data_IF_930096156473
#
_entry.id   IF_930096156473
#
_cell.length_a   1.000
_cell.length_b   1.000
_cell.length_c   1.000
_cell.angle_alpha   90.00
_cell.angle_beta   90.00
_cell.angle_gamma   90.00
#
_symmetry.space_group_name_H-M   'P 1'
#
loop_
_entity.id
_entity.type
_entity.pdbx_description
1 polymer ?
#
# COMPACT_ATOMS: atom_id res chain seq x y z
N UNK A 1 20.89 1.03 -6.58
CA UNK A 1 20.47 1.64 -4.71
C UNK A 1 19.25 0.85 -4.39
N UNK A 2 19.32 0.19 -3.89
CA UNK A 2 17.71 -0.38 -3.08
C UNK A 2 16.83 0.41 -2.21
N UNK A 3 15.33 0.54 -3.06
CA UNK A 3 14.64 1.15 -2.51
C UNK A 3 14.19 -0.07 -1.79
N UNK A 4 14.05 0.74 -0.37
CA UNK A 4 13.38 -0.81 0.94
C UNK A 4 12.22 -0.35 1.32
N UNK A 5 11.16 -0.89 1.30
CA UNK A 5 9.74 -0.30 2.22
C UNK A 5 9.61 -0.33 3.51
N UNK A 6 9.06 0.34 3.73
CA UNK A 6 8.96 0.14 5.85
C UNK A 6 8.09 -0.07 6.02
N UNK A 7 7.65 -1.53 6.91
CA UNK A 7 6.40 -1.49 7.47
C UNK A 7 6.32 -1.85 8.88
N UNK A 8 5.43 -1.37 9.62
CA UNK A 8 5.62 -1.19 11.28
C UNK A 8 7.25 -1.28 11.82
N UNK A 9 8.00 -0.75 11.99
CA UNK A 9 9.26 -0.56 12.20
C UNK A 9 9.34 0.15 13.11
N UNK A 10 10.16 -0.10 13.80
CA UNK A 10 10.79 0.93 14.99
C UNK A 10 11.73 2.06 13.95
N UNK A 11 11.24 3.21 14.78
CA UNK A 11 11.99 4.39 15.23
C UNK A 11 12.85 4.77 16.19
N UNK A 12 13.58 5.34 15.87
CA UNK A 12 14.85 5.81 17.19
C UNK A 12 15.00 7.32 16.93
N UNK A 13 15.41 8.11 18.05
CA UNK A 13 15.13 9.14 17.72
C UNK A 13 16.84 9.20 18.60
N UNK A 14 17.79 10.27 18.04
CA UNK A 14 19.18 10.48 18.65
C UNK A 14 19.16 11.17 20.22
N UNK A 15 18.10 11.30 20.25
CA UNK A 15 17.85 12.18 21.64
C UNK A 15 16.80 11.57 22.85
N UNK A 16 16.24 10.37 21.96
CA UNK A 16 15.55 9.58 22.97
C UNK A 16 16.40 8.92 23.72
N UNK A 17 15.39 8.01 24.72
CA UNK A 17 16.01 7.03 25.49
C UNK A 17 15.61 5.33 24.83
N UNK A 18 14.34 5.25 24.43
CA UNK A 18 13.98 4.29 23.54
C UNK A 18 13.48 4.64 22.46
N UNK A 19 13.01 3.50 21.93
CA UNK A 19 12.25 2.89 20.40
C UNK A 19 11.05 3.19 20.26
N UNK A 20 9.86 3.29 19.70
CA UNK A 20 8.81 3.39 19.42
C UNK A 20 8.51 3.00 18.15
N UNK A 21 7.09 2.32 17.84
CA UNK A 21 7.36 2.03 16.35
C UNK A 21 6.16 3.06 15.93
N UNK A 22 6.59 3.35 14.44
CA UNK A 22 5.70 4.13 13.55
C UNK A 22 4.32 3.11 13.22
N UNK A 23 3.27 4.21 13.86
CA UNK A 23 1.80 3.86 13.14
C UNK A 23 1.45 4.20 11.75
N UNK A 24 0.90 3.76 10.90
CA UNK A 24 0.88 4.14 9.49
C UNK A 24 -0.90 3.96 9.49
N UNK A 25 -1.06 5.74 9.52
CA UNK A 25 -2.68 6.11 9.78
C UNK A 25 -3.33 6.85 8.20
N UNK A 26 -1.99 6.97 7.20
CA UNK A 26 -1.98 7.82 5.75
C UNK A 26 -3.12 6.95 4.99
N UNK A 27 -3.40 5.51 4.86
CA UNK A 27 -4.07 4.38 4.34
C UNK A 27 -4.08 3.22 5.28
N UNK A 28 -5.15 1.98 4.23
CA UNK A 28 -5.70 0.73 5.17
C UNK A 28 -5.70 -0.23 4.38
N UNK A 29 -5.28 0.01 3.23
CA UNK A 29 -5.41 -1.41 1.76
C UNK A 29 -3.76 -1.34 1.35
N UNK A 30 -2.88 -0.67 1.09
CA UNK A 30 -1.38 -0.93 0.54
C UNK A 30 -0.60 -1.70 1.50
N UNK A 31 -0.19 -2.88 1.55
CA UNK A 31 0.34 -3.88 2.19
C UNK A 31 1.67 -4.26 1.59
N UNK A 32 2.40 -4.61 2.48
CA UNK A 32 3.33 -4.80 1.89
C UNK A 32 3.61 -6.85 3.62
N UNK A 33 3.28 -7.51 2.46
CA UNK A 33 3.24 -9.21 3.19
C UNK A 33 2.72 -8.82 4.86
N UNK A 34 0.99 -8.32 4.29
CA UNK A 34 0.02 -7.65 4.59
C UNK A 34 -0.02 -7.03 6.46
N UNK A 35 1.55 -5.76 6.20
CA UNK A 35 1.38 -4.94 7.04
C UNK A 35 1.61 -3.39 5.55
N UNK A 36 0.55 -2.27 6.20
CA UNK A 36 1.06 -1.46 5.60
C UNK A 36 2.11 -0.62 5.65
N UNK A 37 1.86 0.05 4.18
CA UNK A 37 3.14 0.92 3.69
C UNK A 37 2.92 2.52 3.62
N UNK A 38 4.17 2.73 4.85
CA UNK A 38 4.23 4.52 5.29
C UNK A 38 3.83 5.31 4.66
N UNK A 39 3.71 6.25 4.73
CA UNK A 39 3.88 7.50 3.74
C UNK A 39 4.34 8.68 4.28
N UNK A 40 4.47 10.06 3.80
CA UNK A 40 5.20 11.23 4.29
C UNK A 40 4.11 11.83 5.20
N UNK A 41 2.58 11.27 5.08
CA UNK A 41 1.72 11.61 5.89
C UNK A 41 1.83 11.17 7.11
N UNK A 42 2.43 9.90 7.38
CA UNK A 42 2.32 9.44 8.54
C UNK A 42 3.39 9.83 9.64
N UNK A 43 3.19 11.18 10.22
CA UNK A 43 4.09 12.24 10.61
C UNK A 43 3.93 12.97 12.06
N UNK A 44 2.65 12.85 12.34
CA UNK A 44 2.21 13.57 13.50
C UNK A 44 2.49 12.81 15.10
N UNK A 45 2.35 13.66 15.79
CA UNK A 45 3.21 13.45 17.14
C UNK A 45 1.53 13.44 18.32
N UNK A 46 1.30 12.72 19.15
CA UNK A 46 1.82 11.41 19.59
C UNK A 46 0.70 10.32 18.60
N UNK A 47 0.35 10.61 17.40
CA UNK A 47 -0.25 9.85 16.87
C UNK A 47 0.12 8.74 15.96
N UNK A 48 1.47 8.88 15.18
CA UNK A 48 1.89 8.01 13.98
C UNK A 48 3.54 7.80 14.92
N UNK A 49 4.01 8.93 15.57
CA UNK A 49 5.26 8.64 16.16
C UNK A 49 4.92 9.15 17.71
N UNK A 50 5.09 7.76 18.45
CA UNK A 50 4.75 8.17 20.08
C UNK A 50 6.05 8.60 20.18
N UNK A 51 6.14 8.88 22.03
CA UNK A 51 7.53 9.48 22.88
C UNK A 51 8.60 8.45 22.57
N UNK A 52 9.74 8.67 22.57
CA UNK A 52 11.28 8.25 22.70
C UNK A 52 11.45 7.97 23.87
N UNK A 53 10.61 7.54 24.82
CA UNK A 53 10.86 8.10 26.44
C UNK A 53 11.61 9.43 26.90
N UNK A 54 12.63 9.31 27.64
CA UNK A 54 13.19 10.43 28.16
C UNK A 54 14.06 11.27 27.03
N UNK A 55 13.88 12.52 26.94
CA UNK A 55 14.43 13.33 25.66
C UNK A 55 15.96 14.05 26.48
N UNK A 56 16.69 13.76 25.72
CA UNK A 56 17.99 14.58 26.18
C UNK A 56 18.23 15.74 26.16
N UNK A 57 17.15 16.28 25.36
CA UNK A 57 17.21 17.86 25.19
C UNK A 57 16.76 18.42 26.36
N UNK A 58 15.34 17.90 26.44
CA UNK A 58 14.43 18.30 27.36
C UNK A 58 14.18 18.16 28.82
N UNK A 59 15.01 17.12 28.92
CA UNK A 59 15.51 16.42 30.22
C UNK A 59 14.36 16.00 30.58
N UNK A 60 13.22 15.61 30.20
CA UNK A 60 11.94 14.61 30.41
C UNK A 60 11.25 14.24 29.44
N UNK A 61 10.10 13.35 29.50
CA UNK A 61 9.54 12.90 28.39
C UNK A 61 9.56 13.68 26.77
N UNK A 62 9.75 12.91 26.01
CA UNK A 62 9.85 13.58 24.72
C UNK A 62 8.50 14.47 24.16
N UNK A 63 8.31 15.42 23.92
CA UNK A 63 7.65 15.67 23.48
C UNK A 63 7.63 16.57 21.92
N UNK A 64 7.89 15.44 20.43
CA UNK A 64 8.68 16.03 19.73
C UNK A 64 7.45 16.83 18.67
N UNK A 65 8.03 17.93 18.07
CA UNK A 65 6.47 18.28 16.81
C UNK A 65 7.59 18.07 15.83
N UNK A 66 7.61 16.66 14.82
CA UNK A 66 7.91 16.04 13.82
C UNK A 66 7.85 17.24 12.83
N UNK A 67 8.74 17.60 11.88
CA UNK A 67 8.94 18.51 10.65
C UNK A 67 8.08 18.13 9.56
N UNK A 68 8.70 17.57 8.22
CA UNK A 68 8.94 16.66 7.11
C UNK A 68 9.51 15.62 6.92
N UNK A 69 9.06 14.57 6.33
CA UNK A 69 10.12 13.55 6.10
C UNK A 69 10.56 13.52 4.89
N UNK A 70 12.35 13.33 5.16
CA UNK A 70 13.00 13.87 4.31
C UNK A 70 13.47 11.96 3.50
N UNK A 71 14.40 12.10 2.66
CA UNK A 71 14.81 10.89 1.68
C UNK A 71 13.84 9.75 1.48
N UNK A 72 12.50 10.55 1.08
CA UNK A 72 11.36 9.77 0.73
C UNK A 72 11.39 9.06 -0.90
N UNK A 73 10.65 7.87 -0.62
CA UNK A 73 10.58 7.53 -2.12
C UNK A 73 10.00 8.15 -3.33
N UNK A 74 10.10 7.50 -4.26
CA UNK A 74 9.72 8.32 -5.83
C UNK A 74 8.23 7.99 -6.07
N UNK A 75 8.19 6.36 -6.12
CA UNK A 75 6.59 6.15 -5.74
C UNK A 75 5.49 6.82 -4.71
N UNK A 76 4.52 6.69 -5.25
CA UNK A 76 3.57 7.31 -3.98
C UNK A 76 2.06 6.51 -3.73
N UNK A 77 1.69 6.78 -2.73
CA UNK A 77 0.14 6.11 -2.34
C UNK A 77 -0.71 7.19 -2.38
N UNK A 78 -1.68 7.42 -2.74
CA UNK A 78 -2.60 8.50 -3.50
C UNK A 78 -1.74 9.64 -2.72
N UNK A 79 -1.03 10.20 -4.05
CA UNK A 79 0.10 10.93 -4.23
C UNK A 79 0.41 11.28 -2.95
N UNK A 80 1.11 10.11 -1.91
CA UNK A 80 1.56 10.53 -0.69
C UNK A 80 3.20 10.30 -0.92
N UNK A 81 4.18 10.45 -1.21
CA UNK A 81 5.58 9.42 -0.81
C UNK A 81 5.64 8.84 -0.66
N UNK A 82 5.88 7.43 -0.50
CA UNK A 82 6.26 6.30 0.13
C UNK A 82 7.76 6.81 1.61
N UNK A 83 7.88 6.31 2.11
CA UNK A 83 8.85 5.96 3.28
C UNK A 83 9.61 4.61 3.31
N UNK A 84 10.90 5.19 2.75
CA UNK A 84 11.84 3.71 2.74
C UNK A 84 13.25 4.00 4.17
N UNK A 85 13.78 2.78 4.07
CA UNK A 85 14.90 2.70 5.26
C UNK A 85 15.92 4.17 5.46
N UNK A 86 15.69 4.60 4.55
CA UNK A 86 17.21 5.65 4.85
C UNK A 86 16.52 6.93 4.51
N UNK A 87 14.35 7.21 4.99
CA UNK A 87 13.65 8.08 5.28
C UNK A 87 13.91 8.76 6.69
N UNK A 88 14.10 9.72 6.93
CA UNK A 88 14.12 10.22 8.31
C UNK A 88 13.38 11.54 8.69
N UNK A 89 12.91 11.96 9.82
CA UNK A 89 12.57 13.08 10.07
C UNK A 89 12.55 13.71 11.24
N UNK A 90 13.52 15.20 10.75
CA UNK A 90 13.62 15.93 11.96
C UNK A 90 12.59 16.26 13.14
N UNK A 91 13.27 16.64 14.56
CA UNK A 91 12.08 16.88 15.53
C UNK A 91 12.30 18.59 15.75
N UNK A 92 11.38 19.64 16.06
CA UNK A 92 11.67 20.77 16.35
C UNK A 92 12.44 21.13 17.50
N UNK A 93 12.43 20.87 18.08
CA UNK A 93 13.08 20.67 19.58
C UNK A 93 14.94 19.93 19.84
N UNK A 94 15.27 19.67 18.08
CA UNK A 94 16.35 18.78 17.89
C UNK A 94 16.61 17.33 18.06
N UNK A 95 17.28 16.58 17.31
CA UNK A 95 17.70 15.28 17.21
C UNK A 95 16.44 14.78 15.97
N UNK A 96 17.49 13.53 14.85
CA UNK A 96 16.99 13.31 14.16
C UNK A 96 16.55 12.03 14.60
N UNK A 97 15.17 11.34 13.49
CA UNK A 97 14.40 10.41 13.88
C UNK A 97 14.56 9.68 12.66
N UNK A 98 14.78 8.12 12.74
CA UNK A 98 15.03 7.20 11.78
C UNK A 98 14.38 5.82 12.05
N UNK A 99 14.29 5.00 10.98
CA UNK A 99 13.89 4.01 10.53
C UNK A 99 15.21 3.03 11.39
N UNK A 100 15.17 2.15 12.60
CA UNK A 100 15.91 1.16 13.28
C UNK A 100 15.86 -0.23 13.10
N UNK A 101 17.68 -0.64 12.19
CA UNK A 101 17.25 -2.09 11.57
C UNK A 101 17.14 -3.38 12.45
N UNK A 102 15.72 -3.77 13.16
CA UNK A 102 15.49 -4.67 13.43
C UNK A 102 15.68 -6.20 12.79
N UNK A 103 16.25 -6.18 11.73
CA UNK A 103 16.12 -7.65 11.11
C UNK A 103 14.68 -8.29 10.68
N UNK A 104 13.61 -7.65 11.55
CA UNK A 104 12.57 -8.15 10.71
C UNK A 104 11.83 -7.38 9.93
N UNK A 105 12.13 -5.99 10.22
CA UNK A 105 11.73 -5.36 8.97
C UNK A 105 11.66 -5.42 7.78
N UNK A 106 10.38 -5.45 6.74
CA UNK A 106 10.18 -6.15 5.87
C UNK A 106 10.52 -5.62 4.29
N UNK A 107 11.48 -5.14 4.29
CA UNK A 107 12.24 -4.52 3.11
C UNK A 107 11.57 -4.70 2.10
N UNK A 108 10.71 -4.42 1.60
CA UNK A 108 10.25 -4.92 -0.15
C UNK A 108 11.69 -4.09 -0.96
N UNK A 109 12.35 -4.69 -1.48
CA UNK A 109 13.18 -3.91 -2.96
C UNK A 109 11.87 -3.39 -3.77
N UNK A 110 11.97 -2.44 -3.98
CA UNK A 110 10.66 -1.89 -5.06
C UNK A 110 12.04 -1.06 -6.18
N UNK A 111 12.17 -2.39 -7.27
CA UNK A 111 12.34 -2.22 -8.87
C UNK A 111 13.90 -0.67 -9.05
N UNK A 112 15.11 -1.75 -8.57
CA UNK A 112 15.85 -0.87 -10.04
C UNK A 112 15.66 -1.61 -11.01
N UNK A 113 16.07 -1.22 -12.29
CA UNK A 113 15.28 -2.21 -13.51
C UNK A 113 16.25 -3.03 -13.91
N UNK A 114 15.86 -3.64 -13.81
CA UNK A 114 16.60 -5.36 -14.55
C UNK A 114 17.66 -6.50 -13.74
N UNK A 115 17.34 -7.25 -13.71
CA UNK A 115 18.09 -8.53 -13.88
C UNK A 115 18.52 -9.40 -12.33
N UNK A 116 17.96 -10.52 -12.67
CA UNK A 116 18.78 -11.44 -11.61
C UNK A 116 18.77 -11.38 -10.21
N UNK A 117 17.57 -12.25 -9.51
CA UNK A 117 17.93 -13.43 -9.03
C UNK A 117 16.33 -13.50 -7.71
N UNK A 118 15.77 -14.12 -8.22
CA UNK A 118 14.31 -14.77 -7.78
C UNK A 118 14.61 -16.63 -8.14
N UNK A 119 15.35 -17.28 -6.98
CA UNK A 119 15.33 -18.53 -7.10
C UNK A 119 15.02 -18.77 -5.56
N UNK A 120 14.16 -19.19 -4.88
CA UNK A 120 13.70 -20.42 -4.70
C UNK A 120 12.27 -20.01 -4.46
N UNK A 121 11.01 -19.59 -5.14
CA UNK A 121 9.72 -20.17 -5.15
C UNK A 121 9.62 -20.91 -6.48
N UNK A 122 8.56 -22.20 -6.64
CA UNK A 122 8.55 -22.78 -7.86
C UNK A 122 7.65 -21.59 -8.52
N UNK A 123 8.27 -21.09 -9.41
CA UNK A 123 7.53 -19.64 -10.17
C UNK A 123 6.79 -20.84 -11.24
N UNK A 124 5.66 -20.83 -11.12
CA UNK A 124 4.22 -20.80 -12.41
C UNK A 124 4.33 -19.52 -13.06
N UNK A 125 5.66 -19.83 -14.22
CA UNK A 125 6.02 -18.56 -14.82
C UNK A 125 4.68 -17.56 -14.94
N UNK A 126 5.43 -15.95 -15.36
CA UNK A 126 4.60 -14.80 -15.28
C UNK A 126 3.58 -15.33 -16.22
N UNK A 127 3.96 -16.36 -17.78
CA UNK A 127 3.13 -16.17 -18.92
C UNK A 127 1.55 -16.71 -18.36
N UNK A 128 2.14 -18.08 -17.87
CA UNK A 128 0.83 -18.92 -17.48
C UNK A 128 -0.09 -18.41 -16.71
N UNK A 129 -0.13 -17.11 -15.71
CA UNK A 129 -0.41 -16.06 -14.92
C UNK A 129 -1.35 -15.12 -15.61
N UNK A 130 -0.38 -14.55 -16.32
CA UNK A 130 -0.90 -13.89 -17.61
C UNK A 130 -2.36 -14.07 -18.89
N UNK A 131 -1.92 -15.88 -19.11
CA UNK A 131 -2.77 -16.65 -19.77
C UNK A 131 -4.05 -17.17 -18.78
N UNK A 132 -3.67 -17.48 -17.70
CA UNK A 132 -4.88 -17.35 -16.91
C UNK A 132 -5.72 -16.26 -16.56
N UNK A 133 -5.42 -15.21 -16.40
CA UNK A 133 -6.01 -13.85 -16.11
C UNK A 133 -6.77 -13.45 -17.50
N UNK A 134 -6.22 -13.85 -18.21
CA UNK A 134 -6.78 -13.06 -19.67
C UNK A 134 -7.90 -15.06 -20.00
N UNK A 135 -8.09 -15.94 -19.57
CA UNK A 135 -8.66 -16.61 -20.35
C UNK A 135 -9.73 -16.29 -19.53
N UNK A 136 -9.83 -16.06 -18.00
CA UNK A 136 -10.96 -15.57 -17.26
C UNK A 136 -11.45 -14.08 -17.26
N UNK A 137 -10.26 -13.23 -18.14
CA UNK A 137 -11.67 -12.00 -18.47
C UNK A 137 -11.94 -12.09 -19.67
N UNK A 138 -11.53 -13.37 -20.58
CA UNK A 138 -12.51 -13.81 -21.75
C UNK A 138 -13.57 -14.43 -21.47
N UNK A 139 -13.57 -15.33 -20.51
CA UNK A 139 -14.66 -15.90 -19.84
C UNK A 139 -16.37 -14.96 -19.43
N UNK A 140 -15.47 -14.15 -18.16
CA UNK A 140 -16.54 -13.01 -18.39
C UNK A 140 -16.89 -11.97 -19.46
N UNK A 141 -16.24 -11.69 -20.15
CA UNK A 141 -16.84 -11.08 -21.37
C UNK A 141 -17.49 -12.23 -21.83
N UNK A 142 -17.58 -13.55 -21.81
CA UNK A 142 -18.29 -14.49 -23.27
C UNK A 142 -19.94 -14.62 -22.25
N UNK A 143 -19.88 -14.16 -21.05
CA UNK A 143 -20.78 -14.23 -20.13
C UNK A 143 -21.63 -13.69 -20.03
N UNK A 144 -21.12 -12.19 -19.97
CA UNK A 144 -22.10 -10.66 -19.62
C UNK A 144 -22.70 -10.32 -21.44
N UNK A 145 -21.80 -11.41 -22.25
CA UNK A 145 -22.36 -11.06 -23.83
C UNK A 145 -23.79 -12.03 -23.96
N UNK A 146 -23.60 -13.15 -23.35
CA UNK A 146 -24.80 -14.29 -23.44
C UNK A 146 -25.89 -13.31 -22.91
N UNK A 147 -25.39 -13.16 -21.84
CA UNK A 147 -26.70 -12.54 -20.74
C UNK A 147 -27.59 -11.35 -21.53
N UNK A 148 -26.58 -10.34 -22.29
CA UNK A 148 -27.60 -9.59 -22.84
C UNK A 148 -28.03 -9.90 -23.92
N UNK A 149 -27.37 -11.09 -24.71
CA UNK A 149 -28.68 -11.62 -26.03
C UNK A 149 -29.69 -12.30 -25.48
N UNK A 150 -29.77 -12.87 -24.44
CA UNK A 150 -30.32 -13.51 -23.61
C UNK A 150 -31.98 -12.58 -23.39
N UNK A 151 -31.33 -11.27 -22.41
CA UNK A 151 -32.52 -10.03 -22.42
C UNK A 151 -33.12 -9.42 -23.24
N UNK A 152 -32.46 -9.59 -24.87
CA UNK A 152 -32.78 -9.19 -26.12
C UNK A 152 -33.77 -9.99 -26.21
N UNK A 153 -33.32 -11.34 -26.46
CA UNK A 153 -34.35 -12.35 -27.00
C UNK A 153 -35.83 -12.32 -26.01
N UNK A 154 -35.89 -12.10 -24.78
CA UNK A 154 -36.76 -12.25 -24.25
C UNK A 154 -37.36 -10.65 -24.43
N UNK A 155 -37.04 -9.51 -24.67
CA UNK A 155 -37.72 -8.50 -24.61
C UNK A 155 -38.80 -8.36 -26.22
N UNK A 156 -38.29 -9.37 -27.52
CA UNK A 156 -38.89 -9.45 -28.66
C UNK A 156 -39.77 -10.41 -28.24
N UNK A 157 -39.77 -11.38 -27.67
CA UNK A 157 -40.76 -12.12 -27.10
C UNK A 157 -41.94 -11.56 -26.35
N UNK A 158 -41.68 -10.87 -25.16
CA UNK A 158 -42.35 -10.27 -24.40
C UNK A 158 -43.31 -9.24 -25.46
N UNK A 159 -42.62 -8.61 -26.54
CA UNK A 159 -43.50 -7.70 -27.13
C UNK A 159 -44.68 -8.11 -28.31
N UNK A 160 -43.70 -9.36 -28.90
CA UNK A 160 -44.40 -10.13 -29.74
C UNK A 160 -45.70 -10.64 -29.32
N UNK A 161 -45.51 -11.30 -27.89
CA UNK A 161 -46.90 -11.53 -27.11
C UNK A 161 -47.48 -10.41 -26.61
N UNK A 162 -47.25 -9.38 -26.23
CA UNK A 162 -47.72 -8.51 -25.72
C UNK A 162 -48.58 -7.75 -27.13
N UNK A 163 -47.86 -7.83 -28.17
CA UNK A 163 -48.60 -7.62 -29.65
C UNK A 163 -49.46 -8.05 -30.10
N UNK A 164 -49.31 -9.58 -29.92
CA UNK A 164 -50.85 -10.22 -30.23
C UNK A 164 -51.35 -10.32 -29.19
N UNK A 165 -51.57 -10.20 -28.31
CA UNK A 165 -52.34 -9.73 -26.87
C UNK A 165 -53.52 -8.51 -27.25
N UNK A 166 -52.58 -7.18 -27.20
CA UNK A 166 -53.26 -5.78 -28.00
C UNK A 166 -54.40 -6.07 -29.36
N UNK A 167 -53.37 -6.87 -29.96
CA UNK A 167 -54.77 -7.01 -31.54
C UNK A 167 -55.58 -8.22 -31.18
N UNK A 168 -56.09 -8.58 -30.10
CA UNK A 168 -57.22 -9.60 -30.15
C UNK A 168 -58.01 -9.71 -29.60
N UNK A 169 -58.38 -8.15 -29.37
CA UNK A 169 -59.63 -7.19 -28.44
C UNK A 169 -60.20 -5.93 -29.77
#
# INVERSE_FOLDING_TARGET
MSLKTITDSALVCEKGSESTLLKVTSQQYSKIKGMLIATEKDKDFPVNILPFGRCGILRNSCKCKPTVWQKTLKSKINNNAKLGKDSFILCDVGGKIEFKDTGENNFSKSESSNSSIFNSIPEKSTEELQEEINNNNEEEKRNITIILMLLFALSLVFGALYYKLSNTN
#
